data_IF_747363395944
#
_entry.id   IF_747363395944
#
_cell.length_a   1.000
_cell.length_b   1.000
_cell.length_c   1.000
_cell.angle_alpha   90.00
_cell.angle_beta   90.00
_cell.angle_gamma   90.00
#
_symmetry.space_group_name_H-M   'P 1'
#
loop_
_entity.id
_entity.type
_entity.pdbx_description
1 polymer ?
#
# COMPACT_ATOMS: atom_id res chain seq x y z
N UNK A 1 14.65 -28.34 14.43
CA UNK A 1 13.71 -27.59 14.92
C UNK A 1 13.85 -26.07 14.56
N UNK A 2 12.92 -26.04 13.42
CA UNK A 2 12.76 -24.77 12.07
C UNK A 2 12.71 -24.01 12.89
N UNK A 3 13.07 -22.25 13.24
CA UNK A 3 13.03 -21.42 13.45
C UNK A 3 13.61 -20.54 12.09
N UNK A 4 12.50 -19.91 10.94
CA UNK A 4 13.10 -19.23 9.93
C UNK A 4 12.57 -17.54 10.85
N UNK A 5 13.69 -17.23 11.45
CA UNK A 5 13.22 -16.05 11.81
C UNK A 5 13.68 -15.13 10.54
N UNK A 6 12.38 -14.64 9.61
CA UNK A 6 11.90 -14.07 9.32
C UNK A 6 12.47 -12.38 9.37
N UNK A 7 13.31 -12.14 9.11
CA UNK A 7 13.95 -10.31 9.43
C UNK A 7 13.80 -9.78 8.18
N UNK A 8 12.54 -9.54 8.50
CA UNK A 8 11.90 -8.44 7.27
C UNK A 8 13.16 -7.16 7.25
N UNK A 9 13.75 -6.94 6.33
CA UNK A 9 14.59 -5.93 5.77
C UNK A 9 13.44 -4.60 6.63
N UNK A 10 13.93 -3.70 6.69
CA UNK A 10 12.68 -2.37 6.81
C UNK A 10 12.71 -1.75 5.62
N UNK A 11 11.08 -1.79 5.30
CA UNK A 11 11.14 -1.03 3.87
C UNK A 11 11.46 0.46 4.15
N UNK A 12 13.14 0.11 2.96
CA UNK A 12 13.66 1.20 2.45
C UNK A 12 12.43 2.36 1.35
N UNK A 13 11.37 2.91 2.21
CA UNK A 13 10.66 3.75 2.21
C UNK A 13 11.40 4.70 1.50
N UNK A 14 11.75 5.45 0.30
CA UNK A 14 12.64 6.76 0.47
C UNK A 14 11.96 8.10 0.96
N UNK A 15 13.10 8.82 1.28
CA UNK A 15 13.01 9.71 2.51
C UNK A 15 12.06 10.65 1.93
N UNK A 16 11.70 11.04 0.65
CA UNK A 16 10.20 11.74 0.04
C UNK A 16 9.43 11.42 0.85
N UNK A 17 9.07 10.33 0.17
CA UNK A 17 7.71 9.35 1.05
C UNK A 17 7.71 9.48 2.57
N UNK A 18 8.23 9.07 3.22
CA UNK A 18 8.91 9.69 4.61
C UNK A 18 8.39 11.22 4.81
N UNK A 19 8.80 11.61 4.47
CA UNK A 19 8.48 12.96 5.10
C UNK A 19 6.75 13.38 4.47
N UNK A 20 6.63 12.64 2.87
CA UNK A 20 5.05 12.99 2.72
C UNK A 20 4.12 12.45 4.29
N UNK A 21 4.57 10.82 4.51
CA UNK A 21 3.95 10.28 5.61
C UNK A 21 3.79 10.91 6.62
N UNK A 22 5.11 11.98 6.94
CA UNK A 22 5.36 11.95 8.51
C UNK A 22 4.57 12.28 9.45
N UNK A 23 3.53 13.49 9.09
CA UNK A 23 2.35 13.87 9.71
C UNK A 23 1.16 13.15 9.95
N UNK A 24 1.24 11.84 8.97
CA UNK A 24 -0.34 10.71 8.92
C UNK A 24 -0.27 10.16 9.73
N UNK A 25 -1.42 9.48 10.30
CA UNK A 25 -1.23 8.49 11.33
C UNK A 25 -0.56 7.28 10.61
N UNK A 26 0.24 6.15 10.94
CA UNK A 26 0.59 5.00 10.25
C UNK A 26 -1.12 3.61 10.36
N UNK A 27 -1.33 4.30 10.55
CA UNK A 27 -2.99 3.17 11.14
C UNK A 27 -4.12 3.54 10.16
N UNK A 28 -3.46 5.30 9.58
CA UNK A 28 -4.45 5.57 8.14
C UNK A 28 -4.20 5.69 7.07
N UNK A 29 -2.64 4.99 7.02
CA UNK A 29 -2.27 4.70 5.98
C UNK A 29 -2.13 3.02 5.35
N UNK A 30 -2.73 3.26 4.07
CA UNK A 30 -2.77 1.59 3.16
C UNK A 30 -1.96 1.47 1.94
N UNK A 31 -0.79 0.45 1.98
CA UNK A 31 0.13 0.08 0.83
C UNK A 31 -1.17 -0.72 -0.29
N UNK A 32 -0.76 -0.16 -1.26
CA UNK A 32 -1.67 -0.91 -2.49
C UNK A 32 -0.54 -1.58 -3.45
N UNK A 33 -0.22 -2.29 -4.14
CA UNK A 33 0.21 -3.14 -5.40
C UNK A 33 -0.07 -4.31 -5.59
N UNK A 34 0.36 -4.87 -6.98
CA UNK A 34 0.77 -3.96 -8.25
C UNK A 34 -0.06 -3.19 -8.56
N UNK A 35 0.39 -1.80 -8.86
CA UNK A 35 -0.74 -1.16 -9.38
C UNK A 35 0.48 -0.59 -10.53
N UNK A 36 1.39 -0.82 -11.40
CA UNK A 36 1.98 -0.72 -12.50
C UNK A 36 1.15 -0.47 -13.78
N UNK A 37 0.43 -2.06 -13.48
CA UNK A 37 -0.27 -2.04 -14.72
C UNK A 37 -1.69 -1.08 -15.07
N UNK A 38 -2.00 0.03 -13.61
CA UNK A 38 -3.10 0.74 -13.50
C UNK A 38 -2.79 2.61 -14.50
N UNK A 39 -1.38 1.90 -14.84
CA UNK A 39 -0.40 3.14 -16.10
C UNK A 39 -0.67 4.73 -15.42
N UNK A 40 -0.73 5.43 -16.37
CA UNK A 40 -1.02 7.27 -16.15
C UNK A 40 -2.14 7.60 -14.59
N UNK A 41 -3.31 6.95 -15.12
CA UNK A 41 -4.04 6.81 -14.19
C UNK A 41 -4.21 6.27 -12.68
N UNK A 42 -3.28 5.83 -12.52
CA UNK A 42 -3.27 4.99 -11.12
C UNK A 42 -3.92 5.58 -10.19
N UNK A 43 -3.67 7.00 -9.96
CA UNK A 43 -4.09 7.79 -8.17
C UNK A 43 -5.42 8.17 -8.78
N UNK A 44 -6.22 8.37 -9.60
CA UNK A 44 -7.30 8.72 -9.76
C UNK A 44 -8.23 7.26 -9.65
N UNK A 45 -7.81 6.24 -10.16
CA UNK A 45 -8.85 5.10 -10.61
C UNK A 45 -8.23 4.46 -8.78
N UNK A 46 -7.66 4.76 -7.98
CA UNK A 46 -7.80 4.33 -6.67
C UNK A 46 -8.74 5.05 -6.09
N UNK A 47 -8.09 6.53 -5.81
CA UNK A 47 -9.16 7.29 -5.08
C UNK A 47 -10.68 7.10 -5.56
N UNK A 48 -10.82 6.78 -6.81
CA UNK A 48 -12.32 6.46 -7.45
C UNK A 48 -12.74 5.25 -6.42
N UNK A 49 -12.00 4.45 -6.65
CA UNK A 49 -12.25 3.28 -5.99
C UNK A 49 -12.51 3.18 -4.68
N UNK A 50 -11.42 3.83 -3.83
CA UNK A 50 -11.78 3.50 -2.64
C UNK A 50 -12.83 4.73 -1.85
N UNK A 51 -12.44 5.99 -2.59
CA UNK A 51 -13.60 6.77 -1.94
C UNK A 51 -15.10 6.09 -1.50
N UNK A 52 -15.58 5.11 -2.51
CA UNK A 52 -16.93 4.05 -2.35
C UNK A 52 -16.46 3.41 -0.58
N UNK A 53 -15.80 3.41 0.02
CA UNK A 53 -15.47 2.37 1.06
C UNK A 53 -15.24 3.39 2.46
N UNK A 54 -14.64 4.84 2.13
CA UNK A 54 -14.17 5.25 3.31
C UNK A 54 -13.23 6.80 2.21
N UNK A 55 -13.25 7.96 3.18
CA UNK A 55 -13.14 9.20 2.69
C UNK A 55 -11.47 9.26 2.45
N UNK A 56 -11.06 9.49 1.10
CA UNK A 56 -9.49 9.17 0.97
C UNK A 56 -8.82 10.46 1.24
N UNK A 57 -7.81 10.90 1.81
CA UNK A 57 -7.77 12.49 2.03
C UNK A 57 -6.25 12.05 0.60
N UNK A 58 -5.66 11.29 0.52
CA UNK A 58 -4.78 11.55 -0.50
C UNK A 58 -4.22 9.98 -1.25
N UNK A 59 -3.54 10.40 -1.95
CA UNK A 59 -3.42 8.99 -3.28
C UNK A 59 -1.52 9.14 -3.31
N UNK A 60 -0.57 8.43 -3.20
CA UNK A 60 0.71 8.82 -3.76
C UNK A 60 1.63 7.52 -4.23
N UNK A 61 1.67 7.48 -5.72
CA UNK A 61 1.83 6.83 -6.42
C UNK A 61 3.58 6.59 -6.05
N UNK A 62 4.69 5.46 -6.16
CA UNK A 62 5.58 5.88 -5.85
C UNK A 62 6.47 4.51 -6.48
N UNK A 63 7.54 4.54 -7.55
CA UNK A 63 8.73 3.17 -7.59
C UNK A 63 9.21 2.97 -6.45
N UNK A 64 8.69 2.19 -5.92
CA UNK A 64 9.97 1.90 -4.90
C UNK A 64 10.16 0.14 -4.99
N UNK A 65 11.39 -0.11 -4.51
CA UNK A 65 12.02 -2.12 -4.43
C UNK A 65 10.75 -2.39 -3.42
N UNK A 66 10.19 -3.70 -3.75
CA UNK A 66 9.59 -4.31 -3.16
C UNK A 66 10.29 -5.52 -1.93
N UNK A 67 11.59 -5.04 -1.80
CA UNK A 67 12.82 -6.03 -0.72
C UNK A 67 12.19 -5.73 0.72
N UNK A 68 11.76 -6.65 1.33
CA UNK A 68 10.91 -6.45 3.11
C UNK A 68 9.69 -6.61 2.82
N UNK A 69 9.11 -6.32 1.85
CA UNK A 69 7.35 -6.32 1.89
C UNK A 69 6.80 -7.92 1.75
N UNK A 70 7.55 -8.87 2.55
CA UNK A 70 7.44 -10.64 2.17
C UNK A 70 6.32 -10.87 2.83
N UNK A 71 5.63 -9.98 3.76
CA UNK A 71 4.47 -10.37 4.66
C UNK A 71 3.41 -9.87 4.37
N UNK A 72 3.71 -9.27 3.06
CA UNK A 72 2.46 -8.59 2.88
C UNK A 72 1.91 -8.85 1.38
N UNK A 73 3.50 -8.99 0.72
CA UNK A 73 3.09 -9.50 -0.90
C UNK A 73 3.11 -11.01 -1.52
N UNK A 74 3.88 -11.38 -0.07
CA UNK A 74 4.37 -13.23 -0.44
C UNK A 74 4.99 -13.56 -1.52
N UNK A 75 6.78 -13.48 -0.86
CA UNK A 75 7.63 -13.38 -1.97
C UNK A 75 7.38 -13.43 -3.10
N UNK A 76 7.20 -11.66 -3.61
CA UNK A 76 7.35 -11.28 -5.08
C UNK A 76 9.11 -11.13 -4.76
N UNK A 77 9.70 -11.71 -5.96
CA UNK A 77 11.06 -11.47 -5.91
C UNK A 77 11.32 -9.86 -6.04
N UNK A 78 12.71 -9.66 -5.96
CA UNK A 78 13.30 -7.99 -5.86
C UNK A 78 13.00 -7.65 -7.50
N UNK A 79 11.60 -6.99 -7.67
CA UNK A 79 11.75 -6.71 -9.28
C UNK A 79 10.90 -4.91 -8.28
N UNK A 80 11.36 -4.16 -8.76
CA UNK A 80 11.27 -2.84 -8.85
C UNK A 80 9.69 -2.49 -9.45
N UNK A 81 8.76 -2.58 -8.32
CA UNK A 81 7.26 -1.93 -8.77
C UNK A 81 6.81 -1.11 -8.51
N UNK A 82 5.59 -0.37 -8.90
CA UNK A 82 5.01 0.38 -8.57
C UNK A 82 4.12 -0.20 -7.11
N UNK A 83 4.02 0.87 -6.18
CA UNK A 83 3.45 1.11 -4.83
C UNK A 83 2.62 2.21 -4.69
N UNK A 84 1.39 1.83 -4.15
CA UNK A 84 0.61 3.66 -4.01
C UNK A 84 0.42 3.29 -2.53
N UNK A 85 0.61 4.27 -1.99
CA UNK A 85 0.21 4.48 -0.83
C UNK A 85 -0.72 5.43 -0.77
N UNK A 86 -2.36 4.98 -0.04
CA UNK A 86 -3.14 5.68 0.23
C UNK A 86 -3.13 5.82 1.51
N UNK A 87 -3.93 7.57 1.93
CA UNK A 87 -4.02 8.18 3.14
C UNK A 87 -5.71 8.30 3.39
N UNK A 88 -6.21 7.62 4.55
CA UNK A 88 -7.37 7.72 4.12
C UNK A 88 -7.99 8.80 5.61
N UNK A 89 -9.05 9.33 5.55
CA UNK A 89 -9.62 9.73 6.95
C UNK A 89 -10.04 9.24 8.29
N UNK A 90 -8.95 8.78 8.71
CA UNK A 90 -8.90 8.01 9.80
C UNK A 90 -9.40 6.31 9.86
N UNK A 91 -8.50 6.23 11.26
CA UNK A 91 -8.09 4.23 10.98
C UNK A 91 -10.04 3.88 11.04
N UNK A 92 -10.84 3.95 11.13
CA UNK A 92 -12.22 3.45 11.53
C UNK A 92 -12.49 3.34 10.23
N UNK A 93 -12.21 4.32 8.40
CA UNK A 93 -12.01 4.13 7.43
C UNK A 93 -10.76 3.31 6.82
N UNK A 94 -9.57 3.41 7.31
CA UNK A 94 -9.08 2.18 7.28
C UNK A 94 -9.21 1.04 7.30
N UNK A 95 -9.71 0.48 8.45
CA UNK A 95 -10.63 -0.43 9.26
C UNK A 95 -11.64 -1.14 8.05
N UNK A 96 -12.42 -0.20 7.68
CA UNK A 96 -13.42 -0.52 6.80
C UNK A 96 -12.73 -1.12 5.53
N UNK A 97 -11.67 -0.64 4.99
CA UNK A 97 -11.18 -0.95 3.63
C UNK A 97 -10.92 -2.38 3.61
N UNK A 98 -9.90 -2.70 4.80
CA UNK A 98 -9.01 -3.74 5.13
C UNK A 98 -10.32 -5.12 5.12
N UNK A 99 -11.28 -4.63 5.92
CA UNK A 99 -12.21 -5.50 6.08
C UNK A 99 -13.24 -6.31 4.99
N UNK A 100 -13.18 -5.02 3.84
CA UNK A 100 -13.85 -5.57 2.57
C UNK A 100 -12.72 -6.59 2.01
N UNK A 101 -11.61 -6.89 1.86
CA UNK A 101 -10.81 -7.48 1.46
C UNK A 101 -9.29 -6.98 1.28
N UNK A 102 -8.35 -7.72 1.20
CA UNK A 102 -7.10 -7.44 0.86
C UNK A 102 -6.77 -7.28 -0.34
N UNK A 103 -7.75 -7.82 -1.45
CA UNK A 103 -7.95 -8.22 -2.96
C UNK A 103 -8.69 -7.22 -3.70
N UNK A 104 -8.42 -5.91 -4.14
CA UNK A 104 -8.99 -5.41 -5.03
C UNK A 104 -8.88 -5.59 -6.10
N UNK A 105 -10.16 -5.58 -7.23
CA UNK A 105 -10.32 -4.98 -8.97
C UNK A 105 -10.19 -4.19 -9.46
N UNK A 106 -9.61 -3.20 -9.58
CA UNK A 106 -9.76 -2.17 -9.78
C UNK A 106 -9.67 -1.99 -11.48
N UNK A 107 -10.29 -1.51 -12.20
CA UNK A 107 -10.07 -1.48 -13.57
C UNK A 107 -9.71 -2.49 -14.55
N UNK A 108 -10.87 -3.54 -13.64
CA UNK A 108 -9.92 -5.24 -14.15
C UNK A 108 -8.66 -5.74 -14.16
N UNK A 109 -8.01 -4.96 -13.33
CA UNK A 109 -6.68 -5.21 -12.74
C UNK A 109 -6.52 -5.61 -11.05
N UNK A 110 -5.86 -6.80 -10.91
CA UNK A 110 -5.93 -7.02 -9.51
C UNK A 110 -4.67 -6.63 -8.77
N UNK A 111 -5.40 -5.89 -7.28
CA UNK A 111 -4.31 -5.04 -6.20
C UNK A 111 -4.92 -5.44 -5.16
N UNK A 112 -3.43 -5.84 -4.48
CA UNK A 112 -3.15 -6.04 -3.29
C UNK A 112 -3.18 -4.81 -2.25
N UNK A 113 -4.25 -4.77 -0.94
CA UNK A 113 -4.03 -4.17 -0.14
C UNK A 113 -3.46 -4.45 1.08
N UNK A 114 -2.36 -3.57 1.88
CA UNK A 114 -2.16 -4.16 3.28
C UNK A 114 -2.19 -2.79 4.51
N UNK A 115 -2.14 -2.98 5.39
CA UNK A 115 -1.51 -1.52 6.73
C UNK A 115 -0.41 -1.21 6.15
N UNK A 116 -0.70 -0.19 6.14
CA UNK A 116 1.12 0.24 6.63
C UNK A 116 1.82 0.45 7.81
N UNK A 117 2.69 -0.45 8.31
CA UNK A 117 3.72 -0.32 8.99
C UNK A 117 4.85 0.67 9.13
N UNK A 118 4.82 1.60 9.82
CA UNK A 118 5.70 2.67 9.84
C UNK A 118 6.80 2.02 10.78
N UNK A 119 8.13 1.74 10.76
CA UNK A 119 8.85 2.01 11.97
C UNK A 119 9.82 2.97 12.16
#
# INVERSE_FOLDING_TARGET
PTASAATGAPLQVSWQIKQQLRDEDPECILMLWPVKQLGSRCAELLWDHFDAYGEVCRVIVVNAPMEGMDDCIGQAGAEDDIVAYLVVDGVAAARHMLAAGQEHAIAGHKVNMCPYRGT
#
